data_IF_813554298552
#
_entry.id   IF_813554298552
#
_cell.length_a   1.000
_cell.length_b   1.000
_cell.length_c   1.000
_cell.angle_alpha   90.00
_cell.angle_beta   90.00
_cell.angle_gamma   90.00
#
_symmetry.space_group_name_H-M   'P 1'
#
loop_
_entity.id
_entity.type
_entity.pdbx_description
1 polymer ?
#
# COMPACT_ATOMS: atom_id res chain seq x y z
N UNK A 1 24.33 29.29 -19.13
CA UNK A 1 23.37 29.68 -20.04
C UNK A 1 23.02 27.77 -20.45
N UNK A 2 22.03 27.79 -20.61
CA UNK A 2 21.47 26.25 -21.20
C UNK A 2 21.13 27.04 -22.50
N UNK A 3 21.75 26.54 -23.91
CA UNK A 3 21.52 26.61 -25.52
C UNK A 3 20.72 25.46 -25.66
N UNK A 4 19.52 26.29 -25.80
CA UNK A 4 18.11 25.50 -26.74
C UNK A 4 18.89 25.77 -28.00
N UNK A 5 19.02 24.33 -28.51
CA UNK A 5 19.05 24.26 -29.69
C UNK A 5 17.84 23.89 -30.22
N UNK A 6 17.52 24.45 -31.26
CA UNK A 6 16.23 24.54 -32.61
C UNK A 6 16.70 23.28 -33.74
N UNK A 7 15.92 21.99 -33.47
CA UNK A 7 16.50 21.02 -34.65
C UNK A 7 15.11 20.62 -35.08
N UNK A 8 14.75 21.57 -36.20
CA UNK A 8 13.56 21.15 -37.31
C UNK A 8 13.80 20.01 -38.18
N UNK A 9 13.29 18.93 -38.23
CA UNK A 9 13.32 17.95 -38.64
C UNK A 9 12.50 18.28 -40.10
N UNK A 10 12.38 18.17 -41.15
CA UNK A 10 10.98 17.57 -42.26
C UNK A 10 10.75 16.08 -42.45
N UNK A 11 9.60 15.49 -41.81
CA UNK A 11 9.19 14.50 -42.29
C UNK A 11 9.05 14.20 -44.21
N UNK A 12 9.80 13.35 -44.79
CA UNK A 12 9.40 12.69 -46.19
C UNK A 12 8.21 11.58 -46.18
N UNK A 13 7.03 11.80 -46.00
CA UNK A 13 6.21 10.94 -47.08
C UNK A 13 6.58 10.81 -48.63
N UNK A 14 7.20 9.84 -48.43
CA UNK A 14 6.88 9.45 -49.80
C UNK A 14 5.47 8.64 -50.27
N UNK A 15 4.61 9.61 -51.31
CA UNK A 15 3.48 8.58 -51.19
C UNK A 15 2.50 9.64 -52.50
N UNK A 16 2.24 8.75 -53.49
CA UNK A 16 1.32 9.52 -54.63
C UNK A 16 0.07 10.02 -54.59
N UNK A 17 -0.51 10.98 -54.99
CA UNK A 17 -1.68 11.27 -55.28
C UNK A 17 -2.74 11.43 -54.29
N UNK A 18 -3.28 12.40 -53.90
CA UNK A 18 -5.17 12.15 -54.16
C UNK A 18 -4.97 13.65 -53.57
N UNK A 19 -5.42 14.93 -53.74
CA UNK A 19 -5.70 16.12 -53.33
C UNK A 19 -7.19 16.13 -52.12
N UNK A 20 -6.12 16.34 -50.91
CA UNK A 20 -6.96 17.23 -49.76
C UNK A 20 -5.24 17.32 -49.26
N UNK A 21 -5.42 19.01 -49.23
CA UNK A 21 -4.73 20.21 -48.38
C UNK A 21 -4.44 19.23 -47.05
N UNK A 22 -4.05 18.52 -46.67
CA UNK A 22 -3.82 18.49 -45.29
C UNK A 22 -2.57 19.33 -45.15
N UNK A 23 -3.24 20.83 -44.20
CA UNK A 23 -2.32 21.10 -43.58
C UNK A 23 -1.21 20.62 -42.28
N UNK A 24 0.07 20.03 -43.14
CA UNK A 24 0.86 19.61 -41.77
C UNK A 24 1.13 20.56 -41.00
N UNK A 25 0.53 20.96 -39.70
CA UNK A 25 0.93 21.11 -38.95
C UNK A 25 2.55 20.92 -38.78
N UNK A 26 3.46 22.22 -39.10
CA UNK A 26 4.72 22.12 -38.71
C UNK A 26 5.10 21.35 -37.47
N UNK A 27 5.41 20.76 -36.85
CA UNK A 27 6.02 20.14 -35.60
C UNK A 27 7.13 19.99 -35.05
N UNK A 28 7.27 20.81 -34.22
CA UNK A 28 8.60 21.58 -33.65
C UNK A 28 8.50 20.89 -32.96
N UNK A 29 10.08 20.06 -33.04
CA UNK A 29 10.78 19.15 -31.92
C UNK A 29 11.65 20.10 -31.14
N UNK A 30 11.74 20.20 -30.23
CA UNK A 30 12.61 21.35 -29.03
C UNK A 30 13.31 19.80 -28.34
N UNK A 31 14.86 20.27 -28.14
CA UNK A 31 15.63 19.66 -27.77
C UNK A 31 16.56 20.33 -26.20
N UNK A 32 16.39 19.74 -25.16
CA UNK A 32 17.10 20.07 -24.00
C UNK A 32 18.18 19.36 -23.59
N UNK A 33 19.54 19.84 -23.77
CA UNK A 33 20.94 19.16 -23.35
C UNK A 33 21.02 19.11 -22.24
N UNK A 34 21.76 17.98 -21.34
CA UNK A 34 22.72 17.91 -20.22
C UNK A 34 24.13 18.74 -20.08
N UNK A 35 24.87 19.37 -19.73
CA UNK A 35 25.95 20.12 -19.54
C UNK A 35 27.22 19.07 -20.51
N UNK A 36 27.30 18.35 -20.79
CA UNK A 36 27.72 17.50 -21.37
C UNK A 36 27.46 17.10 -22.88
N UNK A 37 26.46 18.02 -23.55
CA UNK A 37 25.43 18.55 -24.53
C UNK A 37 25.30 17.20 -25.29
N UNK A 38 24.75 16.07 -24.35
CA UNK A 38 23.84 14.86 -25.09
C UNK A 38 22.57 15.33 -24.68
N UNK A 39 21.52 15.15 -25.05
CA UNK A 39 19.96 14.90 -25.34
C UNK A 39 19.35 14.49 -23.88
N UNK A 40 18.91 15.52 -23.32
CA UNK A 40 17.75 15.10 -22.23
C UNK A 40 16.93 14.85 -22.02
N UNK A 41 16.09 15.57 -22.89
CA UNK A 41 14.87 16.19 -23.29
C UNK A 41 14.61 16.41 -24.58
N UNK A 42 13.28 15.55 -25.28
CA UNK A 42 12.90 15.82 -26.67
C UNK A 42 11.49 15.92 -26.55
N UNK A 43 10.67 17.28 -27.06
CA UNK A 43 9.25 17.42 -26.54
C UNK A 43 8.76 17.75 -28.11
N UNK A 44 7.78 17.90 -28.82
CA UNK A 44 6.85 17.82 -29.85
C UNK A 44 6.16 19.06 -29.19
N UNK A 45 5.98 20.03 -30.13
CA UNK A 45 5.08 21.42 -30.31
C UNK A 45 4.51 21.57 -31.64
N UNK A 46 3.07 22.34 -30.87
CA UNK A 46 2.36 22.48 -32.11
C UNK A 46 1.55 24.10 -31.65
N UNK A 47 2.13 25.27 -32.24
CA UNK A 47 1.31 26.29 -31.90
C UNK A 47 2.35 26.92 -30.39
N UNK A 48 3.13 26.51 -30.14
CA UNK A 48 3.97 26.90 -28.97
C UNK A 48 3.57 25.58 -27.59
N UNK A 49 2.64 25.10 -27.93
CA UNK A 49 2.22 24.28 -27.10
C UNK A 49 2.58 22.61 -27.41
N UNK A 50 3.28 22.10 -26.37
CA UNK A 50 3.20 20.60 -26.36
C UNK A 50 2.14 20.17 -26.65
N UNK A 51 2.40 18.66 -27.72
CA UNK A 51 1.69 18.32 -28.14
C UNK A 51 1.91 16.94 -29.54
N UNK A 52 1.81 15.70 -28.72
CA UNK A 52 2.51 14.49 -29.15
C UNK A 52 3.51 13.87 -28.27
N UNK A 53 4.30 13.15 -28.81
CA UNK A 53 5.56 12.62 -27.95
C UNK A 53 6.21 13.72 -27.19
N UNK A 54 6.93 13.43 -26.01
CA UNK A 54 7.78 13.73 -25.24
C UNK A 54 8.94 12.42 -24.49
N UNK A 55 10.30 12.49 -25.33
CA UNK A 55 11.46 11.54 -24.54
C UNK A 55 12.03 12.16 -23.53
N UNK A 56 12.12 11.82 -22.30
CA UNK A 56 13.87 12.18 -21.41
C UNK A 56 14.27 10.64 -21.19
N UNK A 57 16.07 11.34 -21.44
CA UNK A 57 16.98 10.69 -21.65
C UNK A 57 17.57 10.32 -20.01
N UNK A 58 18.39 9.20 -19.73
CA UNK A 58 19.36 9.63 -18.78
C UNK A 58 20.69 9.91 -19.61
N UNK A 59 21.71 10.27 -19.01
CA UNK A 59 22.71 11.15 -19.45
C UNK A 59 24.25 9.82 -19.94
N UNK A 60 23.84 8.44 -19.77
CA UNK A 60 24.23 7.35 -20.85
C UNK A 60 23.63 7.44 -21.98
N UNK A 61 22.22 7.91 -22.15
CA UNK A 61 21.74 8.21 -23.68
C UNK A 61 20.63 7.20 -23.90
N UNK A 62 20.17 6.12 -22.78
CA UNK A 62 19.33 5.71 -22.54
C UNK A 62 17.67 6.13 -22.34
N UNK A 63 17.18 5.67 -22.79
CA UNK A 63 15.35 6.56 -22.66
C UNK A 63 15.21 5.99 -20.89
N UNK A 64 14.70 7.53 -19.92
CA UNK A 64 14.19 7.65 -19.11
C UNK A 64 12.38 7.54 -18.43
N UNK A 65 12.21 8.10 -19.64
CA UNK A 65 10.56 8.38 -19.85
C UNK A 65 9.80 9.14 -21.04
N UNK A 66 9.21 8.08 -21.63
CA UNK A 66 8.29 8.05 -22.65
C UNK A 66 7.02 8.55 -22.51
N UNK A 67 6.10 10.23 -22.74
CA UNK A 67 5.00 10.28 -22.60
C UNK A 67 3.91 11.00 -23.84
N UNK A 68 2.94 10.86 -23.55
CA UNK A 68 2.39 12.08 -24.61
C UNK A 68 1.49 12.97 -24.24
N UNK A 69 1.50 14.05 -25.28
CA UNK A 69 1.02 15.70 -24.54
C UNK A 69 -0.12 15.93 -25.45
N UNK A 70 -1.18 16.43 -24.81
CA UNK A 70 -2.08 17.03 -26.02
C UNK A 70 -2.30 18.60 -25.03
N UNK A 71 -2.67 19.64 -25.20
CA UNK A 71 -2.12 20.75 -25.12
C UNK A 71 -1.95 21.09 -23.89
N UNK A 72 -0.57 20.91 -23.98
CA UNK A 72 0.57 21.28 -22.60
C UNK A 72 0.10 19.90 -21.24
N UNK A 73 -0.61 18.80 -21.76
CA UNK A 73 -0.97 18.09 -20.72
C UNK A 73 -0.95 16.87 -20.66
N UNK A 74 -0.49 15.57 -19.89
CA UNK A 74 0.01 14.47 -20.15
C UNK A 74 -1.01 13.85 -20.59
N UNK A 75 -1.08 13.48 -21.89
CA UNK A 75 -2.13 11.92 -21.94
C UNK A 75 -2.13 10.79 -22.75
N UNK A 76 -2.26 9.78 -22.03
CA UNK A 76 -2.18 8.19 -22.43
C UNK A 76 -0.83 8.10 -22.17
N UNK A 77 -0.57 6.64 -22.42
CA UNK A 77 0.52 6.09 -21.64
C UNK A 77 1.66 6.59 -21.16
N UNK A 78 1.99 6.89 -20.33
CA UNK A 78 3.74 6.62 -19.85
C UNK A 78 4.62 5.60 -19.36
N UNK A 79 5.82 5.18 -20.10
CA UNK A 79 6.63 4.94 -20.11
C UNK A 79 7.52 4.91 -19.07
N UNK A 80 8.14 4.48 -17.60
CA UNK A 80 9.69 4.81 -17.25
C UNK A 80 10.50 3.50 -17.33
N UNK A 81 11.45 4.10 -17.58
CA UNK A 81 12.78 3.06 -17.76
C UNK A 81 13.89 3.28 -16.46
N UNK A 82 14.44 2.38 -15.98
CA UNK A 82 15.58 2.28 -15.10
C UNK A 82 16.84 3.04 -16.06
N UNK A 83 17.63 3.36 -15.77
CA UNK A 83 18.98 3.72 -16.19
C UNK A 83 19.97 2.45 -17.01
N UNK A 84 19.80 1.38 -17.11
CA UNK A 84 20.09 -0.02 -17.69
C UNK A 84 19.23 0.10 -19.08
N UNK A 85 18.28 0.79 -19.14
CA UNK A 85 16.89 0.66 -20.28
C UNK A 85 16.04 -0.42 -19.72
N UNK A 86 15.95 -0.89 -18.77
CA UNK A 86 15.01 -1.90 -18.30
C UNK A 86 13.47 -1.32 -17.58
N UNK A 87 12.27 -1.47 -18.20
CA UNK A 87 11.06 -0.77 -17.63
C UNK A 87 10.96 -0.89 -16.28
N UNK A 88 10.60 0.56 -15.76
CA UNK A 88 10.43 0.39 -14.07
C UNK A 88 9.16 0.87 -14.13
N UNK A 89 8.25 1.38 -14.73
CA UNK A 89 6.88 1.82 -14.51
C UNK A 89 5.99 1.99 -15.93
N UNK A 90 4.86 1.18 -15.97
CA UNK A 90 4.13 1.92 -16.93
C UNK A 90 2.49 2.25 -16.39
N UNK A 91 2.16 3.17 -16.48
CA UNK A 91 0.77 4.02 -16.30
C UNK A 91 -0.05 4.74 -16.90
N UNK A 92 -0.72 5.28 -17.34
CA UNK A 92 -1.77 6.46 -18.25
C UNK A 92 -2.46 7.54 -17.83
N UNK A 93 -2.20 8.59 -18.39
CA UNK A 93 -3.08 9.74 -17.81
C UNK A 93 -4.09 9.92 -19.20
N UNK A 94 -5.84 10.19 -18.42
CA UNK A 94 -6.69 10.51 -18.83
C UNK A 94 -7.18 11.94 -17.97
N UNK A 95 -7.54 12.83 -18.55
CA UNK A 95 -7.36 14.43 -18.67
C UNK A 95 -6.17 14.86 -17.50
N UNK A 96 -5.08 14.60 -17.43
CA UNK A 96 -4.45 15.46 -17.01
C UNK A 96 -3.86 14.45 -15.31
N UNK A 97 -4.54 13.32 -15.25
CA UNK A 97 -5.13 12.55 -14.35
C UNK A 97 -4.52 10.90 -14.60
N UNK A 98 -3.32 10.39 -13.80
CA UNK A 98 -3.48 9.03 -13.96
C UNK A 98 -4.50 8.05 -13.58
N UNK A 99 -5.51 6.91 -14.06
CA UNK A 99 -6.06 6.27 -14.33
C UNK A 99 -5.73 5.10 -14.92
N UNK A 100 -6.59 3.92 -14.26
CA UNK A 100 -6.45 2.62 -14.68
C UNK A 100 -5.20 2.14 -13.94
N UNK A 101 -4.69 0.92 -14.26
CA UNK A 101 -3.98 -0.25 -14.29
C UNK A 101 -2.47 0.76 -13.94
N UNK A 102 -1.54 0.78 -13.07
CA UNK A 102 -0.21 1.30 -12.89
C UNK A 102 0.21 -0.22 -12.55
N UNK A 103 1.45 -0.32 -13.40
CA UNK A 103 2.41 -1.26 -13.11
C UNK A 103 3.91 -0.80 -12.98
N UNK A 104 4.46 -1.57 -12.26
CA UNK A 104 6.03 -1.21 -11.57
C UNK A 104 6.53 -2.53 -11.57
N UNK A 105 7.63 -2.66 -12.05
CA UNK A 105 8.94 -3.85 -12.41
C UNK A 105 10.31 -3.78 -11.43
N UNK A 106 10.52 -4.94 -11.26
CA UNK A 106 12.07 -4.64 -10.35
C UNK A 106 12.61 -4.82 -11.36
N UNK A 107 13.92 -4.21 -11.01
CA UNK A 107 15.33 -4.43 -12.09
C UNK A 107 15.58 -5.22 -12.66
N UNK A 108 15.32 -6.65 -12.48
CA UNK A 108 15.18 -7.50 -13.49
C UNK A 108 14.23 -7.67 -14.31
N UNK A 109 13.36 -6.40 -14.56
CA UNK A 109 12.53 -6.36 -15.70
C UNK A 109 11.27 -7.16 -15.33
N UNK A 110 10.90 -8.37 -14.07
CA UNK A 110 9.78 -8.64 -13.88
C UNK A 110 8.61 -7.52 -13.16
N UNK A 111 7.49 -7.76 -13.17
CA UNK A 111 6.31 -7.08 -12.26
C UNK A 111 6.49 -7.23 -11.11
N UNK A 112 7.10 -6.00 -10.48
CA UNK A 112 6.82 -6.19 -8.83
C UNK A 112 5.29 -5.49 -8.33
N UNK A 113 4.45 -5.10 -9.02
CA UNK A 113 3.28 -4.52 -8.13
C UNK A 113 2.22 -4.48 -9.81
N UNK A 114 0.88 -4.27 -9.82
CA UNK A 114 -0.28 -3.79 -10.05
C UNK A 114 -1.28 -3.44 -9.15
N UNK A 115 -1.64 -2.28 -9.37
CA UNK A 115 -2.65 -1.24 -8.91
C UNK A 115 -3.66 -0.87 -9.40
N UNK A 116 -4.60 -0.58 -9.26
CA UNK A 116 -5.98 0.25 -10.28
C UNK A 116 -5.85 1.64 -9.22
N UNK A 117 -5.98 2.68 -10.21
CA UNK A 117 -5.84 4.09 -9.99
C UNK A 117 -6.79 4.93 -10.92
N UNK A 118 -7.74 5.74 -9.92
CA UNK A 118 -8.66 7.07 -10.17
C UNK A 118 -8.33 8.36 -9.68
N UNK A 119 -8.01 9.10 -10.64
CA UNK A 119 -7.67 10.65 -10.18
C UNK A 119 -6.44 10.51 -9.06
N UNK A 120 -5.33 9.88 -9.96
CA UNK A 120 -3.88 10.14 -9.19
C UNK A 120 -4.23 9.28 -7.62
N UNK A 121 -4.68 8.48 -6.97
CA UNK A 121 -5.31 7.96 -6.35
C UNK A 121 -5.17 6.63 -6.54
N UNK A 122 -4.63 5.62 -5.52
CA UNK A 122 -4.71 4.15 -5.50
C UNK A 122 -6.39 4.00 -4.94
N UNK A 123 -6.48 2.91 -5.41
CA UNK A 123 -8.46 2.93 -5.23
C UNK A 123 -8.96 1.47 -4.34
N UNK A 124 -7.97 0.71 -4.63
CA UNK A 124 -7.46 -1.15 -3.89
C UNK A 124 -6.03 -1.50 -3.80
N UNK A 125 -6.56 -2.45 -2.74
CA UNK A 125 -5.09 -3.11 -2.45
C UNK A 125 -4.36 -3.58 -4.26
N UNK A 126 -3.29 -3.54 -4.24
CA UNK A 126 -2.68 -4.05 -5.30
C UNK A 126 -2.61 -5.34 -5.59
N UNK A 127 -1.28 -6.40 -6.25
CA UNK A 127 -0.85 -7.17 -6.31
C UNK A 127 0.70 -6.71 -6.38
N UNK A 128 1.39 -7.51 -5.40
CA UNK A 128 2.99 -7.57 -5.03
C UNK A 128 3.45 -8.28 -5.36
N UNK A 129 4.38 -8.52 -5.87
CA UNK A 129 5.48 -9.77 -5.87
C UNK A 129 7.00 -9.56 -5.87
N UNK A 130 7.78 -10.60 -5.39
CA UNK A 130 9.09 -10.85 -5.11
C UNK A 130 10.03 -10.33 -6.71
N UNK A 131 11.07 -10.50 -6.34
CA UNK A 131 12.30 -10.37 -7.34
C UNK A 131 12.17 -11.86 -8.14
N UNK A 132 11.99 -12.95 -8.14
CA UNK A 132 11.63 -13.94 -8.35
C UNK A 132 10.09 -13.93 -9.28
N UNK A 133 9.06 -13.19 -8.93
CA UNK A 133 7.56 -13.26 -9.68
C UNK A 133 7.07 -13.73 -8.91
N UNK A 134 7.59 -14.20 -7.79
CA UNK A 134 6.15 -15.23 -7.23
C UNK A 134 5.36 -13.88 -5.95
N UNK A 135 4.37 -13.89 -5.49
CA UNK A 135 3.70 -13.08 -4.37
C UNK A 135 4.55 -12.54 -3.68
N UNK A 136 5.01 -11.26 -2.92
CA UNK A 136 5.32 -10.98 -2.20
C UNK A 136 4.86 -10.99 -0.65
N UNK A 137 6.00 -11.63 -0.21
CA UNK A 137 5.69 -12.12 1.75
C UNK A 137 4.90 -10.94 2.39
N UNK A 138 5.15 -9.60 2.74
CA UNK A 138 5.34 -8.59 2.73
C UNK A 138 5.48 -7.39 2.11
N UNK A 139 4.77 -5.69 2.79
CA UNK A 139 4.99 -4.58 2.39
C UNK A 139 3.85 -4.16 3.33
N UNK A 140 3.96 -2.69 2.77
CA UNK A 140 3.06 -1.48 3.34
C UNK A 140 2.20 -1.03 2.29
N UNK A 141 1.05 -0.60 2.71
CA UNK A 141 0.04 -0.25 1.73
C UNK A 141 -0.31 1.28 2.57
N UNK A 142 -1.00 1.96 1.41
CA UNK A 142 -1.05 3.36 2.14
C UNK A 142 -2.88 3.58 2.31
N UNK A 143 -3.60 3.16 2.99
CA UNK A 143 -5.42 3.68 2.78
C UNK A 143 -5.21 4.40 2.31
N UNK A 144 -5.75 5.49 1.52
CA UNK A 144 -6.56 6.04 0.80
C UNK A 144 -7.61 7.01 1.69
N UNK A 145 -8.33 6.27 2.62
CA UNK A 145 -9.16 6.73 3.41
C UNK A 145 -8.83 7.85 4.66
N UNK A 146 -7.55 7.63 4.94
CA UNK A 146 -6.98 8.22 5.97
C UNK A 146 -4.76 8.73 5.55
N UNK A 147 -4.53 8.38 5.20
CA UNK A 147 -3.44 8.56 4.54
C UNK A 147 -2.43 7.36 5.29
N UNK A 148 -2.83 6.75 6.05
CA UNK A 148 -1.82 5.86 6.93
C UNK A 148 -1.55 4.66 6.26
N UNK A 149 0.06 4.57 6.56
CA UNK A 149 0.37 3.53 5.80
C UNK A 149 0.96 2.01 6.78
N UNK A 150 -0.29 1.04 6.31
CA UNK A 150 -0.17 -0.67 7.26
C UNK A 150 0.55 -1.62 6.89
N UNK A 151 1.55 -2.11 7.47
CA UNK A 151 2.80 -3.38 7.37
C UNK A 151 1.41 -4.03 7.14
N UNK A 152 1.66 -4.90 5.95
CA UNK A 152 0.48 -6.60 5.90
C UNK A 152 2.14 -7.38 5.66
N UNK A 153 1.84 -8.78 5.92
CA UNK A 153 2.33 -9.62 6.04
C UNK A 153 1.41 -10.89 5.04
N UNK A 154 2.04 -12.10 4.49
CA UNK A 154 1.52 -12.88 3.64
C UNK A 154 1.69 -14.58 4.48
N UNK A 155 0.69 -14.94 5.43
CA UNK A 155 0.76 -16.10 6.09
C UNK A 155 0.28 -17.52 5.51
N UNK A 156 0.74 -18.84 5.00
CA UNK A 156 -0.08 -19.38 4.05
C UNK A 156 -0.56 -18.93 3.16
N UNK A 157 -1.66 -18.90 2.80
CA UNK A 157 -2.33 -18.49 1.64
C UNK A 157 -2.58 -16.80 2.28
N UNK A 158 -3.09 -16.88 3.35
CA UNK A 158 -3.89 -15.67 3.71
C UNK A 158 -3.19 -14.54 3.55
N UNK A 159 -3.43 -13.31 3.51
CA UNK A 159 -2.45 -11.89 3.44
C UNK A 159 -3.55 -10.55 4.63
N UNK A 160 -2.42 -11.01 5.80
CA UNK A 160 -3.01 -10.13 6.83
C UNK A 160 -2.13 -8.57 7.26
N UNK A 161 -2.95 -7.93 8.15
CA UNK A 161 -2.58 -6.89 8.47
C UNK A 161 -1.34 -7.37 9.48
N UNK A 162 -0.17 -6.63 9.24
CA UNK A 162 0.72 -6.87 10.48
C UNK A 162 1.06 -5.92 11.53
N UNK A 163 -0.14 -4.96 11.17
CA UNK A 163 -0.25 -4.19 12.56
C UNK A 163 -2.06 -3.96 12.52
N UNK A 164 -2.02 -3.45 14.22
CA UNK A 164 -3.49 -3.23 14.52
C UNK A 164 -4.20 -1.86 13.70
N UNK A 165 -5.18 -2.05 13.07
CA UNK A 165 -5.82 -0.84 12.54
C UNK A 165 -6.12 0.11 13.64
N UNK A 166 -5.40 1.03 12.74
CA UNK A 166 -5.68 2.51 13.51
C UNK A 166 -6.80 3.51 12.63
N UNK A 167 -7.74 3.00 11.78
CA UNK A 167 -8.66 3.84 11.26
C UNK A 167 -9.87 4.75 12.11
N UNK A 168 -9.56 5.62 11.61
CA UNK A 168 -10.77 6.55 12.79
C UNK A 168 -12.29 6.42 12.06
N UNK A 169 -12.88 5.75 12.68
CA UNK A 169 -14.30 5.67 12.76
C UNK A 169 -15.04 6.99 13.46
N UNK A 170 -16.34 6.76 12.64
CA UNK A 170 -17.31 8.37 13.06
C UNK A 170 -17.56 8.25 14.43
N UNK A 171 -17.51 6.88 15.56
CA UNK A 171 -18.60 7.20 16.90
C UNK A 171 -17.99 5.61 17.36
N UNK A 172 -17.12 5.41 17.64
CA UNK A 172 -16.85 3.90 18.49
C UNK A 172 -15.23 3.12 18.65
N UNK A 173 -14.40 4.21 17.83
CA UNK A 173 -12.94 3.80 17.94
C UNK A 173 -12.00 4.83 18.74
N UNK A 174 -11.59 4.06 19.82
CA UNK A 174 -10.78 4.91 20.82
C UNK A 174 -9.62 5.04 20.38
N UNK A 175 -9.19 6.15 20.75
CA UNK A 175 -7.65 6.51 20.53
C UNK A 175 -6.98 7.04 21.99
N UNK A 176 -7.00 6.47 23.06
CA UNK A 176 -6.33 6.51 23.90
C UNK A 176 -4.36 6.92 23.84
N UNK A 177 -3.84 5.75 23.06
CA UNK A 177 -2.48 5.23 23.23
C UNK A 177 -2.30 4.68 21.78
N UNK A 178 -3.28 4.87 20.77
CA UNK A 178 -3.02 4.16 19.30
C UNK A 178 -1.73 4.41 18.58
N UNK A 179 -1.12 5.29 18.82
CA UNK A 179 0.16 5.41 18.45
C UNK A 179 1.47 4.13 18.47
N UNK A 180 0.74 3.52 19.99
CA UNK A 180 1.66 2.26 20.63
C UNK A 180 0.83 1.28 20.43
N UNK A 181 -0.16 1.11 20.41
CA UNK A 181 -1.41 -0.22 20.11
C UNK A 181 -2.48 -0.34 19.41
N UNK A 182 -2.38 1.10 18.57
CA UNK A 182 -3.52 1.00 17.03
C UNK A 182 -5.17 1.66 18.37
N UNK A 183 -6.06 1.17 17.60
CA UNK A 183 -7.04 1.72 18.20
C UNK A 183 -7.83 0.51 18.77
N UNK A 184 -9.21 0.73 19.96
CA UNK A 184 -9.83 -0.14 20.07
C UNK A 184 -11.39 0.17 19.29
N UNK A 185 -11.99 -0.66 18.98
CA UNK A 185 -13.38 -0.40 18.19
C UNK A 185 -14.19 -1.19 19.00
N UNK A 186 -15.58 -0.63 19.02
CA UNK A 186 -16.75 -1.88 19.37
C UNK A 186 -17.04 -2.41 18.07
N UNK A 187 -17.83 -3.60 18.10
CA UNK A 187 -18.45 -4.57 17.29
C UNK A 187 -18.71 -3.91 15.99
N UNK A 188 -19.35 -2.87 16.17
CA UNK A 188 -19.88 -2.61 15.01
C UNK A 188 -18.84 -1.21 14.06
N UNK A 189 -17.96 -0.82 14.45
CA UNK A 189 -17.11 0.26 14.27
C UNK A 189 -16.16 -0.73 13.36
N UNK A 190 -15.63 -1.91 14.21
CA UNK A 190 -14.55 -2.82 13.80
C UNK A 190 -14.96 -3.12 12.21
N UNK A 191 -16.65 -3.57 12.19
CA UNK A 191 -16.81 -4.22 10.91
C UNK A 191 -16.58 -3.22 9.62
N UNK A 192 -16.49 -1.47 10.30
CA UNK A 192 -15.94 -0.69 9.12
C UNK A 192 -14.68 0.01 8.76
N UNK A 193 -13.42 -1.15 9.82
CA UNK A 193 -12.11 -0.02 9.79
C UNK A 193 -11.60 -1.04 8.88
N UNK A 194 -11.80 -2.34 8.63
CA UNK A 194 -10.60 -2.68 7.32
C UNK A 194 -10.40 -1.93 6.06
N UNK A 195 -9.15 -2.23 5.54
CA UNK A 195 -9.10 -1.62 4.23
C UNK A 195 -9.81 -2.10 3.00
N UNK A 196 -10.19 -1.24 2.18
CA UNK A 196 -11.11 -1.79 1.04
C UNK A 196 -10.47 -3.25 0.62
N UNK A 197 -11.52 -3.93 0.40
CA UNK A 197 -10.93 -5.49 -0.20
C UNK A 197 -10.53 -6.48 1.04
N UNK A 198 -10.36 -5.85 2.35
CA UNK A 198 -9.74 -6.74 3.35
C UNK A 198 -11.65 -6.81 4.39
N UNK A 199 -11.45 -8.27 4.44
CA UNK A 199 -12.06 -8.19 5.63
C UNK A 199 -12.19 -8.57 7.30
N UNK A 200 -12.89 -7.95 7.88
CA UNK A 200 -12.72 -9.28 9.59
C UNK A 200 -12.37 -10.20 9.83
N UNK A 201 -11.56 -10.89 10.47
CA UNK A 201 -11.30 -12.33 10.34
C UNK A 201 -12.37 -13.34 10.58
N UNK A 202 -12.60 -14.14 10.32
CA UNK A 202 -13.80 -15.12 10.83
C UNK A 202 -12.97 -15.74 11.61
N UNK A 203 -13.34 -16.43 12.72
CA UNK A 203 -13.33 -17.50 13.43
C UNK A 203 -12.35 -18.76 12.99
N UNK A 204 -13.00 -19.06 11.13
CA UNK A 204 -12.22 -20.33 10.91
C UNK A 204 -10.91 -19.78 10.27
N UNK A 205 -10.96 -18.65 9.84
CA UNK A 205 -9.46 -17.82 9.18
C UNK A 205 -8.71 -17.75 10.36
N UNK A 206 -8.47 -16.95 11.36
CA UNK A 206 -8.29 -17.50 12.98
C UNK A 206 -7.56 -18.49 12.85
N UNK A 207 -8.37 -19.80 13.07
CA UNK A 207 -7.75 -21.11 13.32
C UNK A 207 -7.33 -21.67 12.29
N UNK A 208 -7.36 -20.99 11.14
CA UNK A 208 -6.22 -21.48 10.07
C UNK A 208 -5.04 -20.62 10.43
N UNK A 209 -4.89 -19.85 10.47
CA UNK A 209 -3.87 -18.65 11.00
C UNK A 209 -2.88 -19.71 12.64
N UNK A 210 -3.56 -19.69 13.51
CA UNK A 210 -2.84 -20.44 14.96
C UNK A 210 -2.83 -21.93 14.49
N UNK A 211 -3.47 -22.83 13.86
CA UNK A 211 -2.72 -24.16 12.87
C UNK A 211 -1.64 -24.08 12.30
N UNK A 212 -1.83 -22.75 11.52
CA UNK A 212 -0.24 -22.59 10.65
C UNK A 212 1.37 -22.38 11.50
N UNK A 213 0.92 -21.14 12.66
CA UNK A 213 2.00 -21.03 13.76
C UNK A 213 2.35 -22.20 14.64
N UNK A 214 1.22 -22.90 14.84
CA UNK A 214 1.65 -23.88 16.22
C UNK A 214 1.97 -25.51 15.00
N UNK A 215 2.05 -25.46 13.98
CA UNK A 215 3.02 -26.21 12.98
C UNK A 215 4.51 -25.67 13.34
N UNK A 216 4.78 -24.88 13.32
CA UNK A 216 6.22 -24.07 13.41
C UNK A 216 6.51 -24.18 15.07
N UNK A 217 5.99 -23.64 16.16
CA UNK A 217 5.96 -23.66 17.30
C UNK A 217 4.87 -23.29 17.91
N UNK A 218 4.62 -22.96 18.93
CA UNK A 218 3.52 -22.85 20.25
C UNK A 218 3.65 -21.11 19.43
N UNK A 219 2.17 -21.37 19.32
CA UNK A 219 1.10 -20.50 18.89
C UNK A 219 1.78 -18.73 19.32
N UNK A 220 1.68 -18.59 20.48
CA UNK A 220 1.93 -17.54 21.61
C UNK A 220 3.59 -16.63 21.03
N UNK A 221 4.33 -17.57 20.70
CA UNK A 221 5.79 -17.10 20.70
C UNK A 221 5.96 -16.47 19.14
N UNK A 222 5.41 -17.20 18.10
CA UNK A 222 5.36 -17.40 16.87
C UNK A 222 4.61 -15.73 16.28
N UNK A 223 3.52 -15.60 16.87
CA UNK A 223 2.55 -14.74 16.53
C UNK A 223 2.50 -13.08 17.49
N UNK A 224 2.69 -13.33 18.36
CA UNK A 224 2.98 -12.13 19.89
C UNK A 224 4.42 -11.11 18.99
N UNK A 225 4.11 -9.97 18.75
CA UNK A 225 5.21 -8.81 18.73
C UNK A 225 6.19 -9.04 19.74
N UNK A 226 7.70 -9.05 19.30
CA UNK A 226 8.76 -9.10 20.67
C UNK A 226 8.83 -8.01 21.69
N UNK A 227 8.27 -7.02 21.13
CA UNK A 227 7.74 -5.91 22.25
C UNK A 227 6.57 -5.20 22.26
N UNK A 228 6.22 -4.84 23.18
CA UNK A 228 4.96 -4.13 23.43
C UNK A 228 4.04 -5.32 24.22
N UNK A 229 4.86 -6.20 25.21
CA UNK A 229 4.36 -6.79 25.99
C UNK A 229 5.11 -6.47 27.66
N UNK A 230 3.85 -6.52 28.76
CA UNK A 230 4.77 -6.26 30.14
C UNK A 230 5.43 -7.22 30.97
N UNK A 231 6.61 -6.85 32.02
CA UNK A 231 7.20 -8.20 32.21
C UNK A 231 6.01 -9.07 33.07
N UNK A 232 6.37 -10.25 32.99
CA UNK A 232 5.83 -11.44 33.84
C UNK A 232 5.97 -11.34 35.60
N UNK A 233 4.83 -10.55 35.86
CA UNK A 233 4.70 -10.45 36.97
C UNK A 233 5.49 -10.89 38.21
N UNK A 234 6.84 -10.12 39.05
CA UNK A 234 7.85 -10.33 39.72
C UNK A 234 8.71 -11.30 38.71
N UNK A 235 9.31 -10.91 37.35
CA UNK A 235 10.17 -11.27 36.59
C UNK A 235 10.53 -9.80 35.61
N UNK A 236 11.90 -10.31 35.43
CA UNK A 236 12.16 -9.22 33.95
C UNK A 236 12.21 -9.72 32.76
N UNK A 237 11.19 -10.76 32.88
CA UNK A 237 10.94 -11.74 31.25
C UNK A 237 9.83 -10.72 30.90
N UNK A 238 9.66 -10.20 29.78
CA UNK A 238 8.87 -9.43 28.39
C UNK A 238 8.08 -10.17 28.36
N UNK A 239 8.24 -11.67 28.31
CA UNK A 239 6.84 -12.79 27.90
C UNK A 239 7.82 -13.34 26.26
N UNK A 240 7.12 -14.32 26.03
CA UNK A 240 7.53 -15.40 24.92
C UNK A 240 7.73 -14.86 23.67
N UNK A 241 7.00 -13.33 23.10
CA UNK A 241 6.70 -13.25 21.84
C UNK A 241 7.99 -12.90 20.90
N UNK A 242 8.12 -13.91 19.70
CA UNK A 242 9.52 -13.56 18.83
C UNK A 242 9.48 -12.99 17.48
N UNK A 243 7.30 -12.94 17.41
CA UNK A 243 7.28 -12.34 15.78
C UNK A 243 7.69 -13.30 14.88
N UNK A 244 7.79 -14.69 14.62
CA UNK A 244 8.73 -15.18 13.86
C UNK A 244 7.92 -15.27 12.30
N UNK A 245 6.84 -15.14 12.16
CA UNK A 245 5.83 -14.77 11.03
C UNK A 245 6.06 -13.33 10.50
N UNK A 246 6.19 -12.21 11.73
CA UNK A 246 5.67 -10.69 11.21
C UNK A 246 4.86 -10.46 11.40
N UNK A 247 3.68 -11.08 12.39
CA UNK A 247 2.58 -10.79 12.02
C UNK A 247 1.86 -9.76 13.34
N UNK A 248 2.63 -10.03 14.14
CA UNK A 248 3.14 -8.77 15.24
C UNK A 248 1.79 -8.60 16.33
N UNK A 249 1.84 -10.06 16.62
CA UNK A 249 0.17 -9.23 17.71
C UNK A 249 0.75 -8.32 19.23
N UNK A 250 0.52 -7.01 18.86
CA UNK A 250 0.53 -6.30 19.96
C UNK A 250 -0.14 -6.02 21.61
N UNK A 251 0.16 -6.32 22.42
CA UNK A 251 -0.91 -6.40 24.02
C UNK A 251 -1.32 -4.89 24.13
N UNK A 252 -2.42 -4.04 22.92
CA UNK A 252 -3.87 -3.17 22.83
C UNK A 252 -4.45 -3.10 24.09
N UNK A 253 -4.27 -4.30 24.87
CA UNK A 253 -5.66 -4.42 25.43
C UNK A 253 -7.18 -4.39 25.37
N UNK A 254 -7.86 -3.68 25.35
CA UNK A 254 -9.61 -3.71 25.89
C UNK A 254 -9.94 -2.79 26.58
N UNK A 255 -10.66 -1.82 26.04
CA UNK A 255 -12.05 -1.04 27.15
C UNK A 255 -13.23 -1.94 27.23
N UNK A 256 -13.91 -1.83 28.64
CA UNK A 256 -14.62 -2.76 28.94
C UNK A 256 -15.76 -1.93 29.43
N UNK A 257 -15.99 -0.57 28.77
CA UNK A 257 -17.21 1.04 28.63
C UNK A 257 -18.16 0.28 27.86
N UNK A 258 -19.16 0.14 28.55
CA UNK A 258 -20.67 0.11 27.57
C UNK A 258 -21.20 1.71 26.83
N UNK A 259 -21.79 1.64 26.15
CA UNK A 259 -21.87 2.51 25.20
C UNK A 259 -22.70 4.12 25.58
N UNK A 260 -22.88 3.64 26.39
CA UNK A 260 -23.45 4.87 27.75
C UNK A 260 -22.57 5.64 28.53
N UNK A 261 -21.51 4.90 28.50
CA UNK A 261 -20.12 5.56 28.98
C UNK A 261 -19.63 6.46 27.95
N UNK A 262 -19.45 8.15 28.33
CA UNK A 262 -18.85 8.85 27.10
C UNK A 262 -17.29 8.15 26.46
N UNK A 263 -17.16 8.36 25.32
CA UNK A 263 -15.86 8.09 24.57
C UNK A 263 -14.68 8.21 25.43
N UNK A 264 -14.64 9.94 25.73
CA UNK A 264 -13.46 10.62 26.23
C UNK A 264 -13.37 9.98 28.00
N UNK A 265 -13.83 9.62 28.47
CA UNK A 265 -14.35 8.80 30.09
C UNK A 265 -13.54 6.93 29.53
N UNK A 266 -13.52 6.83 28.48
CA UNK A 266 -12.91 5.36 28.16
C UNK A 266 -11.65 5.18 28.55
N UNK A 267 -11.27 3.72 29.24
CA UNK A 267 -9.88 3.75 29.36
C UNK A 267 -9.28 2.68 29.30
N UNK A 268 -8.17 2.35 28.38
CA UNK A 268 -7.58 1.08 28.04
C UNK A 268 -7.46 0.45 29.31
N UNK A 269 -7.60 -0.92 29.11
CA UNK A 269 -7.33 -1.93 30.40
C UNK A 269 -6.82 -3.35 29.77
N UNK A 270 -6.02 -3.72 30.92
CA UNK A 270 -4.95 -5.09 30.22
C UNK A 270 -4.18 -4.74 29.35
N UNK A 271 -3.86 -3.52 28.87
CA UNK A 271 -2.57 -3.37 27.53
C UNK A 271 -1.46 -3.64 28.53
N UNK A 272 -0.62 -4.28 27.61
CA UNK A 272 0.86 -4.69 28.33
C UNK A 272 0.95 -6.08 28.51
N UNK A 273 -0.52 -6.31 28.80
CA UNK A 273 -0.72 -8.14 29.25
C UNK A 273 -1.33 -8.69 28.80
N UNK A 274 -2.44 -8.19 27.64
CA UNK A 274 -3.19 -8.96 26.87
C UNK A 274 -3.39 -8.28 25.48
N UNK A 275 -3.30 -8.95 24.11
CA UNK A 275 -4.35 -8.33 22.79
C UNK A 275 -5.43 -8.85 22.70
N UNK A 276 -6.05 -8.50 22.27
CA UNK A 276 -7.86 -8.78 22.25
C UNK A 276 -8.00 -8.83 20.80
N UNK A 277 -8.65 -9.61 19.66
CA UNK A 277 -8.63 -9.30 18.34
C UNK A 277 -10.19 -9.39 17.75
N UNK A 278 -11.19 -8.99 17.46
CA UNK A 278 -12.18 -9.28 16.98
C UNK A 278 -11.75 -10.20 16.03
N UNK A 279 -13.13 -11.06 16.16
CA UNK A 279 -13.72 -12.07 15.21
C UNK A 279 -14.84 -11.92 14.24
N UNK A 280 -15.55 -11.96 12.91
CA UNK A 280 -16.61 -11.30 12.32
C UNK A 280 -17.79 -11.88 12.84
N UNK A 281 -17.84 -13.44 13.95
CA UNK A 281 -18.93 -13.52 14.82
C UNK A 281 -19.45 -12.78 15.93
N UNK A 282 -18.58 -11.74 16.38
CA UNK A 282 -18.31 -11.25 17.65
C UNK A 282 -17.38 -11.74 19.12
N UNK A 283 -16.63 -12.78 19.08
CA UNK A 283 -15.85 -13.14 19.85
C UNK A 283 -14.74 -12.40 19.54
N UNK A 284 -13.85 -12.29 20.68
CA UNK A 284 -12.07 -12.29 20.44
C UNK A 284 -11.61 -13.42 20.81
N UNK A 285 -10.26 -13.46 20.07
CA UNK A 285 -9.29 -14.20 20.26
C UNK A 285 -7.97 -13.41 20.73
N UNK A 286 -7.78 -13.85 22.29
CA UNK A 286 -6.91 -13.56 23.07
C UNK A 286 -6.02 -14.23 23.17
N UNK A 287 -4.59 -13.12 22.77
CA UNK A 287 -3.65 -13.36 23.26
C UNK A 287 -2.60 -12.94 25.31
N UNK A 288 -2.00 -13.52 25.88
CA UNK A 288 -1.58 -13.87 26.66
C UNK A 288 -0.36 -13.42 27.06
N UNK A 289 -0.15 -12.40 27.87
CA UNK A 289 1.59 -11.96 28.06
C UNK A 289 2.23 -13.13 28.77
N UNK A 290 1.83 -13.95 29.61
CA UNK A 290 2.43 -14.85 30.42
C UNK A 290 1.75 -16.57 30.10
N UNK A 291 1.72 -16.27 28.82
CA UNK A 291 1.05 -17.94 27.66
C UNK A 291 1.67 -17.94 26.40
N UNK A 292 2.04 -18.96 25.98
CA UNK A 292 2.15 -19.46 24.64
C UNK A 292 0.97 -19.89 23.43
N UNK A 293 -0.03 -19.54 24.28
CA UNK A 293 -1.20 -20.46 23.98
C UNK A 293 -2.11 -18.51 22.87
N UNK A 294 -3.13 -19.05 22.62
CA UNK A 294 -4.07 -18.00 22.12
C UNK A 294 -5.39 -18.65 22.47
N UNK A 295 -7.07 -17.84 22.52
CA UNK A 295 -8.08 -18.64 23.27
C UNK A 295 -9.20 -17.36 23.36
N UNK A 296 -10.07 -18.14 22.09
CA UNK A 296 -11.67 -17.39 21.97
C UNK A 296 -11.82 -17.17 23.22
N UNK A 297 -12.64 -16.14 23.49
CA UNK A 297 -13.53 -15.42 24.81
C UNK A 297 -15.07 -15.26 24.18
N UNK A 298 -15.94 -15.32 24.88
CA UNK A 298 -16.96 -14.37 24.45
C UNK A 298 -16.97 -12.64 25.41
N UNK A 299 -17.53 -11.97 24.20
CA UNK A 299 -17.18 -10.87 24.42
C UNK A 299 -18.48 -9.88 23.70
N UNK A 300 -18.88 -8.33 24.84
CA UNK A 300 -19.60 -7.67 24.66
C UNK A 300 -19.41 -6.32 23.34
N UNK A 301 -20.31 -6.85 22.27
CA UNK A 301 -20.40 -5.82 21.09
C UNK A 301 -19.86 -4.46 21.68
N UNK A 302 -20.34 -3.78 22.95
CA UNK A 302 -19.56 -2.45 22.81
C UNK A 302 -18.76 -2.23 23.70
N UNK A 303 -18.13 -3.06 23.86
CA UNK A 303 -16.53 -3.05 24.35
C UNK A 303 -15.49 -2.55 23.27
N UNK A 304 -14.50 -2.63 23.81
CA UNK A 304 -13.59 -1.97 22.45
C UNK A 304 -12.64 -2.87 22.50
N UNK A 305 -11.94 -3.77 21.48
CA UNK A 305 -10.79 -4.82 21.44
C UNK A 305 -9.76 -4.12 19.51
N UNK A 306 -8.97 -4.63 19.22
CA UNK A 306 -8.34 -4.47 18.26
C UNK A 306 -8.83 -5.18 17.75
N UNK A 307 -8.43 -4.29 16.20
CA UNK A 307 -8.64 -5.20 14.68
C UNK A 307 -7.40 -5.30 14.18
N UNK A 308 -7.73 -6.93 13.77
CA UNK A 308 -6.71 -7.20 12.24
C UNK A 308 -7.70 -7.49 11.17
N UNK A 309 -6.96 -7.56 10.13
CA UNK A 309 -8.02 -7.18 8.57
C UNK A 309 -7.54 -8.56 7.91
N UNK A 310 -8.07 -9.68 6.99
CA UNK A 310 -7.55 -10.19 6.76
C UNK A 310 -7.94 -9.98 5.03
N UNK A 311 -7.44 -10.62 3.89
CA UNK A 311 -7.33 -10.96 2.37
C UNK A 311 -7.43 -12.24 1.80
N UNK A 312 -8.09 -12.72 1.74
CA UNK A 312 -7.68 -13.77 0.93
C UNK A 312 -7.67 -14.01 -0.39
#
# INVERSE_FOLDING_TARGET
>A
MNKLNYMVRPVVLAGVFASAMIFSACEDVRVENYPSGKIRIETTYVKDKKEGPEKEYYENGNVKREANYVNDRREGVVKEYYEDGIPEAEYNYVDGYIEGTVIRYHKNGKVASKAEYKQNKQIAFGEYFDENGEPATSGSYKDPRDGYSYEWIRIGSQLWTAENMNYATASGSLCAQCNHWGRLYNFENAKKACLEGFHMPTKAEWNELLAFAGKEKQVGTVLKAGYGWDPIKGTNNYGNGKDELGFGAKAGGAHFAKSDVPLKERKFEAAGQKAFFWTAEGEVLVFFYDKDIAKFEKFNPEYGASLRCIKD
#
